data_IF_830373629060
#
_entry.id   IF_830373629060
#
_cell.length_a   1.000
_cell.length_b   1.000
_cell.length_c   1.000
_cell.angle_alpha   90.00
_cell.angle_beta   90.00
_cell.angle_gamma   90.00
#
_symmetry.space_group_name_H-M   'P 1'
#
loop_
_entity.id
_entity.type
_entity.pdbx_description
1 polymer ?
#
# COMPACT_ATOMS: atom_id res chain seq x y z
N UNK A 1 -14.01 -10.84 22.03
CA UNK A 1 -13.73 -10.20 21.21
C UNK A 1 -13.58 -9.86 19.66
N UNK A 2 -14.24 -9.48 18.95
CA UNK A 2 -14.60 -9.56 17.73
C UNK A 2 -13.25 -9.14 16.92
N UNK A 3 -12.26 -10.05 16.00
CA UNK A 3 -11.53 -10.00 15.19
C UNK A 3 -11.73 -8.91 14.03
N UNK A 4 -11.35 -8.00 13.72
CA UNK A 4 -11.40 -7.18 12.77
C UNK A 4 -10.78 -7.52 11.12
N UNK A 5 -11.69 -7.75 10.19
CA UNK A 5 -10.93 -8.36 8.94
C UNK A 5 -10.96 -6.65 7.95
N UNK A 6 -10.20 -6.18 7.15
CA UNK A 6 -10.22 -5.67 6.05
C UNK A 6 -11.06 -6.55 5.22
N UNK A 7 -11.90 -5.56 4.25
CA UNK A 7 -12.84 -6.09 3.55
C UNK A 7 -12.26 -6.49 2.14
N UNK A 8 -11.43 -5.59 1.97
CA UNK A 8 -10.60 -6.00 0.37
C UNK A 8 -9.42 -7.02 0.53
N UNK A 9 -9.09 -8.02 1.76
CA UNK A 9 -8.53 -8.82 1.84
C UNK A 9 -9.20 -10.14 1.95
N UNK A 10 -9.08 -10.90 0.85
CA UNK A 10 -10.03 -12.23 0.18
C UNK A 10 -9.27 -13.57 1.57
N UNK A 11 -7.89 -13.84 1.83
CA UNK A 11 -7.42 -14.31 3.12
C UNK A 11 -8.42 -14.10 4.25
N UNK A 12 -9.06 -15.57 4.43
CA UNK A 12 -9.61 -15.52 5.79
C UNK A 12 -9.11 -15.76 7.30
N UNK A 13 -7.77 -15.42 6.70
CA UNK A 13 -6.93 -15.47 8.20
C UNK A 13 -6.75 -14.09 8.66
N UNK A 14 -6.09 -13.55 7.18
CA UNK A 14 -5.50 -11.78 7.92
C UNK A 14 -6.62 -11.08 8.46
N UNK A 15 -6.44 -10.44 9.43
CA UNK A 15 -6.88 -9.75 10.24
C UNK A 15 -6.28 -8.24 10.06
N UNK A 16 -7.02 -7.57 10.78
CA UNK A 16 -6.48 -5.67 10.73
C UNK A 16 -4.75 -5.68 11.14
N UNK A 17 -5.12 -6.67 12.55
CA UNK A 17 -3.65 -6.58 13.45
C UNK A 17 -2.67 -7.35 12.16
N UNK A 18 -2.56 -8.80 11.98
CA UNK A 18 -1.85 -9.09 11.26
C UNK A 18 -1.10 -8.22 10.01
N UNK A 19 -2.40 -7.46 9.30
CA UNK A 19 -2.29 -7.09 7.93
C UNK A 19 -1.14 -5.33 8.49
N UNK A 20 -1.92 -5.00 9.70
CA UNK A 20 -0.45 -3.95 9.82
C UNK A 20 0.70 -4.28 10.44
N UNK A 21 0.94 -5.19 10.97
CA UNK A 21 2.48 -6.64 10.95
C UNK A 21 3.13 -6.36 9.75
N UNK A 22 2.16 -7.55 8.42
CA UNK A 22 2.64 -7.41 7.20
C UNK A 22 3.22 -6.28 6.95
N UNK A 23 2.39 -5.31 6.82
CA UNK A 23 3.04 -3.70 6.25
C UNK A 23 4.39 -3.52 6.70
N UNK A 24 4.69 -3.83 7.88
CA UNK A 24 5.90 -3.36 8.67
C UNK A 24 6.59 -4.56 8.75
N UNK A 25 6.67 -5.52 7.85
CA UNK A 25 7.79 -6.72 7.39
C UNK A 25 9.10 -6.19 6.96
N UNK A 26 10.44 -6.77 8.00
CA UNK A 26 11.58 -5.95 7.56
C UNK A 26 12.04 -6.53 6.14
N UNK A 27 11.53 -7.72 5.48
CA UNK A 27 11.83 -7.86 4.34
C UNK A 27 10.95 -6.67 2.99
N UNK A 28 12.00 -6.25 2.03
CA UNK A 28 11.04 -5.25 1.38
C UNK A 28 10.23 -5.93 0.23
N UNK A 29 10.77 -6.51 -0.11
CA UNK A 29 10.09 -7.50 -1.22
C UNK A 29 8.58 -8.21 -0.65
N UNK A 30 9.02 -8.88 0.39
CA UNK A 30 7.65 -9.50 0.90
C UNK A 30 6.70 -8.44 1.62
N UNK A 31 7.06 -7.09 1.89
CA UNK A 31 6.66 -6.30 2.63
C UNK A 31 5.60 -5.44 1.35
N UNK A 32 6.09 -5.60 0.19
CA UNK A 32 5.81 -4.51 -1.13
C UNK A 32 4.13 -5.40 -1.17
N UNK A 33 4.82 -6.94 -1.66
CA UNK A 33 3.29 -7.78 -1.83
C UNK A 33 1.70 -7.38 -0.96
N UNK A 34 2.14 -7.08 0.35
CA UNK A 34 1.29 -6.77 1.01
C UNK A 34 0.66 -5.37 1.19
N UNK A 35 1.73 -4.21 0.94
CA UNK A 35 1.29 -2.87 0.43
C UNK A 35 1.42 -2.83 -0.80
N UNK A 36 1.00 -3.53 -2.02
CA UNK A 36 0.61 -3.90 -3.03
C UNK A 36 -0.74 -4.32 -3.13
N UNK A 37 -0.80 -5.55 -2.34
CA UNK A 37 -2.49 -5.65 -2.56
C UNK A 37 -3.14 -4.76 -1.95
N UNK A 38 -2.53 -3.96 -0.69
CA UNK A 38 -3.86 -3.25 -0.32
C UNK A 38 -4.33 -2.20 -1.32
N UNK A 39 -2.80 -1.74 -1.78
CA UNK A 39 -3.28 -0.29 -2.86
C UNK A 39 -4.44 -0.65 -3.93
N UNK A 40 -4.07 -1.95 -4.28
CA UNK A 40 -4.55 -2.42 -5.34
C UNK A 40 -6.08 -2.77 -5.05
N UNK A 41 -6.41 -3.41 -3.97
CA UNK A 41 -7.60 -3.88 -3.74
C UNK A 41 -8.51 -2.54 -2.63
N UNK A 42 -7.84 -1.93 -1.90
CA UNK A 42 -8.94 -0.72 -0.89
C UNK A 42 -9.00 -0.01 -1.99
N UNK A 43 -9.60 1.25 -1.49
CA UNK A 43 -10.03 2.38 -2.20
C UNK A 43 -8.48 3.48 -1.47
N UNK A 44 -8.25 4.35 -2.29
CA UNK A 44 -7.02 5.50 -1.68
C UNK A 44 -7.43 5.84 -0.29
N UNK A 45 -8.12 6.12 0.35
CA UNK A 45 -8.60 6.25 1.88
C UNK A 45 -8.15 5.67 2.56
N UNK A 46 -8.66 4.39 2.39
CA UNK A 46 -8.19 3.38 3.12
C UNK A 46 -6.75 2.71 2.61
N UNK A 47 -5.95 2.97 2.04
CA UNK A 47 -4.51 3.07 2.01
C UNK A 47 -3.56 3.71 2.89
N UNK A 48 -4.31 5.09 2.95
CA UNK A 48 -3.64 6.28 4.17
C UNK A 48 -4.01 5.74 5.73
N UNK A 49 -4.61 4.79 5.91
CA UNK A 49 -5.07 4.63 6.77
C UNK A 49 -4.44 3.50 7.20
N UNK A 50 -3.61 2.76 6.56
CA UNK A 50 -2.36 1.76 6.83
C UNK A 50 -1.52 1.86 6.79
N UNK A 51 -0.73 2.55 5.56
CA UNK A 51 -0.08 3.53 5.54
C UNK A 51 0.18 4.73 5.74
N UNK A 52 1.91 5.67 5.19
CA UNK A 52 2.21 6.69 4.97
C UNK A 52 2.61 6.75 3.67
N UNK A 53 2.88 7.85 2.28
CA UNK A 53 2.98 8.31 1.72
C UNK A 53 4.79 8.19 1.63
N UNK A 54 5.39 8.59 2.82
CA UNK A 54 6.88 7.91 3.09
C UNK A 54 6.88 6.64 2.95
N UNK A 55 6.24 6.11 3.63
CA UNK A 55 5.87 3.95 3.22
C UNK A 55 5.81 3.55 1.83
N UNK A 56 5.33 4.12 1.41
CA UNK A 56 4.71 4.21 0.07
C UNK A 56 6.04 4.14 -1.03
N UNK A 57 6.60 5.56 -0.49
CA UNK A 57 7.70 5.85 -1.49
C UNK A 57 8.68 5.11 -1.13
N UNK A 58 9.28 5.19 0.04
CA UNK A 58 10.07 4.01 0.27
C UNK A 58 10.26 2.95 -0.30
N UNK A 59 9.66 2.14 -0.56
CA UNK A 59 9.59 0.93 -1.37
C UNK A 59 8.61 0.69 -2.35
N UNK A 60 8.70 1.61 -3.56
CA UNK A 60 8.29 2.22 -4.60
C UNK A 60 8.12 1.12 -5.37
N UNK A 61 9.64 0.90 -5.86
CA UNK A 61 10.25 -0.02 -6.85
C UNK A 61 9.85 -1.34 -7.06
N UNK A 62 9.60 -2.07 -5.52
CA UNK A 62 8.54 -3.36 -4.91
C UNK A 62 7.71 -2.96 -5.21
N UNK A 63 6.90 -2.26 -4.68
CA UNK A 63 5.51 -2.12 -4.55
C UNK A 63 4.68 -2.08 -5.97
N UNK A 64 5.25 -1.12 -6.90
CA UNK A 64 4.80 -1.27 -8.50
C UNK A 64 4.17 -2.97 -9.32
N UNK A 65 5.62 -3.42 -9.01
CA UNK A 65 4.81 -4.55 -9.54
C UNK A 65 4.05 -5.44 -8.88
N UNK A 66 3.16 -5.06 -7.95
CA UNK A 66 2.05 -6.27 -7.40
C UNK A 66 0.96 -5.02 -7.27
N UNK A 67 0.74 -4.02 -8.32
CA UNK A 67 -0.15 -2.84 -8.19
C UNK A 67 -1.27 -3.60 -9.61
N UNK A 68 -0.83 -4.52 -10.70
CA UNK A 68 -1.37 -5.12 -11.68
C UNK A 68 -2.03 -4.05 -12.36
N UNK A 69 -3.21 -3.66 -12.43
CA UNK A 69 -4.15 -2.76 -13.61
C UNK A 69 -3.82 -1.47 -12.76
N UNK A 70 -3.72 -1.29 -11.24
CA UNK A 70 -3.85 -0.15 -10.54
C UNK A 70 -2.70 0.68 -11.01
N UNK A 71 -1.59 -0.25 -11.32
CA UNK A 71 -0.34 0.68 -11.43
C UNK A 71 -0.56 2.10 -11.80
N UNK A 72 -0.71 1.97 -12.95
CA UNK A 72 -0.93 3.41 -13.80
C UNK A 72 -1.78 4.40 -13.36
N UNK A 73 -2.82 3.92 -12.29
CA UNK A 73 -3.67 4.84 -11.72
C UNK A 73 -2.39 5.83 -10.41
N UNK A 74 -2.28 4.58 -9.67
CA UNK A 74 -1.04 5.20 -8.30
C UNK A 74 0.35 5.78 -8.70
N UNK A 75 0.60 5.47 -10.51
CA UNK A 75 1.76 6.04 -11.12
C UNK A 75 1.59 7.53 -11.21
N UNK A 76 0.05 7.74 -11.34
CA UNK A 76 -0.28 9.16 -11.60
C UNK A 76 -0.41 9.96 -10.91
N UNK A 77 -1.56 9.59 -9.87
CA UNK A 77 -1.21 10.07 -8.17
C UNK A 77 -0.09 10.76 -7.97
N UNK A 78 1.43 9.88 -7.94
CA UNK A 78 2.52 10.19 -7.60
C UNK A 78 3.16 10.90 -8.11
N UNK A 79 3.16 11.02 -9.67
CA UNK A 79 3.87 12.06 -10.43
C UNK A 79 3.08 13.11 -10.11
N UNK A 80 1.82 13.64 -10.74
CA UNK A 80 0.61 14.64 -10.15
C UNK A 80 1.57 15.00 -8.99
N UNK A 81 1.14 14.75 -7.63
CA UNK A 81 2.09 15.17 -6.33
C UNK A 81 3.24 15.74 -6.50
N UNK A 82 4.04 14.93 -6.96
CA UNK A 82 5.09 15.55 -7.62
C UNK A 82 5.38 16.98 -8.11
N UNK A 83 4.87 16.94 -8.83
CA UNK A 83 4.62 17.84 -9.91
C UNK A 83 4.48 19.04 -9.06
N UNK A 84 2.74 18.95 -8.72
CA UNK A 84 2.51 19.87 -7.58
C UNK A 84 3.36 20.52 -6.47
N UNK A 85 4.45 19.43 -6.69
CA UNK A 85 5.20 20.15 -5.20
C UNK A 85 5.02 19.64 -3.93
N UNK A 86 4.13 18.51 -3.52
CA UNK A 86 3.76 17.79 -2.79
C UNK A 86 4.63 17.13 -1.95
N UNK A 87 5.09 16.58 -2.83
CA UNK A 87 6.12 15.64 -2.21
C UNK A 87 8.01 16.16 -2.56
N UNK A 88 8.56 15.58 -1.92
CA UNK A 88 10.17 15.55 -1.74
C UNK A 88 10.74 15.85 -3.60
N UNK A 89 11.32 16.34 -3.50
CA UNK A 89 12.34 16.70 -5.03
C UNK A 89 13.09 15.37 -4.78
N UNK A 90 13.09 14.05 -5.18
CA UNK A 90 13.97 13.06 -5.28
C UNK A 90 15.11 12.60 -6.63
#
# INVERSE_FOLDING_TARGET
MTKVRPWFIWDVDVTEAVLRERLRHPDPAIRAQWQGQLMREATVREVWQYMTLDDVLDNWDNIRRHLGRMRSFWEYLINSWREDGLLPAH
#
